data_IF_993009138907
#
_entry.id   IF_993009138907
#
_cell.length_a   1.000
_cell.length_b   1.000
_cell.length_c   1.000
_cell.angle_alpha   90.00
_cell.angle_beta   90.00
_cell.angle_gamma   90.00
#
_symmetry.space_group_name_H-M   'P 1'
#
loop_
_entity.id
_entity.type
_entity.pdbx_description
1 polymer ?
#
# COMPACT_ATOMS: atom_id res chain seq x y z
N UNK A 1 -34.60 -32.89 52.53
CA UNK A 1 -34.96 -32.60 51.35
C UNK A 1 -34.12 -30.97 50.70
N UNK A 2 -33.31 -31.41 50.36
CA UNK A 2 -32.59 -30.19 49.71
C UNK A 2 -33.28 -29.09 48.78
N UNK A 3 -32.77 -27.91 48.26
CA UNK A 3 -33.36 -27.65 47.20
C UNK A 3 -32.37 -27.39 46.52
N UNK A 4 -32.07 -27.80 44.79
CA UNK A 4 -31.40 -27.70 44.37
C UNK A 4 -31.46 -26.21 43.83
N UNK A 5 -30.22 -25.69 43.65
CA UNK A 5 -29.65 -24.28 43.58
C UNK A 5 -30.17 -23.68 42.12
N UNK A 6 -30.79 -23.20 41.61
CA UNK A 6 -30.71 -22.28 40.35
C UNK A 6 -29.69 -22.17 39.44
N UNK A 7 -29.33 -23.00 38.41
CA UNK A 7 -28.12 -23.20 37.21
C UNK A 7 -28.61 -21.45 37.24
N UNK A 8 -27.30 -20.66 37.04
CA UNK A 8 -27.43 -19.22 36.60
C UNK A 8 -27.02 -19.62 35.19
N UNK A 9 -28.03 -19.61 34.20
CA UNK A 9 -27.86 -19.90 32.86
C UNK A 9 -26.64 -18.74 32.39
N UNK A 10 -25.45 -18.86 31.24
CA UNK A 10 -24.63 -18.20 30.56
C UNK A 10 -25.34 -17.28 29.98
N UNK A 11 -25.09 -16.08 30.23
CA UNK A 11 -25.71 -15.27 29.73
C UNK A 11 -24.79 -14.49 28.10
N UNK A 12 -25.08 -15.19 27.06
CA UNK A 12 -24.83 -15.11 26.17
C UNK A 12 -24.81 -13.46 25.39
N UNK A 13 -23.74 -12.78 25.41
CA UNK A 13 -23.63 -11.56 24.94
C UNK A 13 -24.17 -11.54 23.19
N UNK A 14 -25.28 -10.26 22.92
CA UNK A 14 -25.76 -10.52 21.64
C UNK A 14 -24.18 -10.36 20.78
N UNK A 15 -24.43 -10.68 19.65
CA UNK A 15 -23.08 -10.81 18.51
C UNK A 15 -23.24 -9.35 18.39
N UNK A 16 -22.02 -8.99 17.87
CA UNK A 16 -21.92 -7.07 17.90
C UNK A 16 -22.73 -6.84 16.79
N UNK A 17 -23.47 -6.03 16.63
CA UNK A 17 -23.84 -5.90 15.52
C UNK A 17 -23.78 -5.24 14.06
N UNK A 18 -24.07 -6.11 13.18
CA UNK A 18 -23.56 -5.23 11.84
C UNK A 18 -24.03 -3.74 11.70
N UNK A 19 -22.61 -2.91 10.66
CA UNK A 19 -23.08 -1.79 10.64
C UNK A 19 -24.66 -1.45 9.54
N UNK A 20 -24.57 -0.05 9.54
CA UNK A 20 -26.14 0.09 8.81
C UNK A 20 -25.54 0.82 7.52
N UNK A 21 -24.22 0.93 7.12
CA UNK A 21 -23.78 1.84 6.06
C UNK A 21 -22.99 0.84 5.57
N UNK A 22 -22.82 1.23 4.33
CA UNK A 22 -21.33 0.98 3.60
C UNK A 22 -19.95 1.67 4.23
N UNK A 23 -18.91 0.83 3.89
CA UNK A 23 -17.66 1.34 4.41
C UNK A 23 -17.03 2.28 3.84
N UNK A 24 -16.28 3.42 3.83
CA UNK A 24 -16.17 4.64 3.50
C UNK A 24 -14.52 4.73 3.79
N UNK A 25 -13.71 4.85 2.90
CA UNK A 25 -12.51 5.48 3.61
C UNK A 25 -12.66 7.41 3.86
N UNK A 26 -12.57 7.41 5.24
CA UNK A 26 -12.62 8.82 5.62
C UNK A 26 -11.40 9.39 6.04
N UNK A 27 -10.00 9.30 6.38
CA UNK A 27 -9.20 9.91 6.14
C UNK A 27 -7.82 9.31 5.33
N UNK A 28 -6.91 9.90 4.88
CA UNK A 28 -5.71 9.25 4.19
C UNK A 28 -4.55 9.97 5.02
N UNK A 29 -3.52 9.08 5.72
CA UNK A 29 -2.01 9.83 5.26
C UNK A 29 -0.94 9.39 5.08
N UNK A 30 -0.30 10.39 4.84
CA UNK A 30 1.20 9.66 3.60
C UNK A 30 2.66 10.09 4.43
N UNK A 31 3.58 9.38 4.25
CA UNK A 31 4.65 9.91 5.07
C UNK A 31 5.77 9.22 4.13
N UNK A 32 7.04 10.19 4.27
CA UNK A 32 8.21 9.37 3.54
C UNK A 32 9.64 9.88 4.32
N UNK A 33 10.89 9.20 4.40
CA UNK A 33 12.26 9.70 4.98
C UNK A 33 12.36 10.64 4.11
N UNK A 34 13.33 11.78 5.30
CA UNK A 34 13.14 12.93 4.36
C UNK A 34 14.69 13.13 3.67
N UNK A 35 15.32 12.01 3.16
CA UNK A 35 16.04 12.02 2.32
C UNK A 35 15.53 11.47 1.06
N UNK A 36 16.06 12.46 0.13
CA UNK A 36 15.28 12.43 -1.51
C UNK A 36 16.49 12.09 -2.32
N UNK A 37 16.45 11.32 -2.86
CA UNK A 37 17.66 10.63 -4.18
C UNK A 37 16.75 11.12 -5.31
N UNK A 38 17.03 11.86 -6.50
CA UNK A 38 17.19 12.19 -7.63
C UNK A 38 17.31 10.96 -8.75
N UNK A 39 16.38 10.30 -9.52
CA UNK A 39 16.80 9.07 -10.06
C UNK A 39 17.71 9.36 -11.30
N UNK A 40 17.84 10.88 -11.85
CA UNK A 40 19.53 10.77 -12.13
C UNK A 40 20.53 10.58 -11.72
N UNK A 41 20.30 11.08 -10.75
CA UNK A 41 21.81 11.06 -9.71
C UNK A 41 22.12 9.39 -8.93
N UNK A 42 20.90 8.62 -8.87
CA UNK A 42 20.89 7.38 -8.05
C UNK A 42 22.15 6.23 -8.97
N UNK A 43 22.08 6.76 -10.45
CA UNK A 43 23.46 5.82 -10.93
C UNK A 43 24.94 5.71 -10.30
N UNK A 44 25.02 7.52 -10.46
CA UNK A 44 26.16 7.55 -9.69
C UNK A 44 26.65 7.44 -8.05
N UNK A 45 25.36 7.34 -7.37
CA UNK A 45 25.39 7.01 -6.00
C UNK A 45 25.87 5.79 -5.82
N UNK A 46 24.77 4.90 -6.85
CA UNK A 46 24.81 3.98 -6.51
C UNK A 46 26.30 3.11 -7.06
N UNK A 47 26.39 3.18 -7.94
CA UNK A 47 28.25 2.65 -8.11
C UNK A 47 29.15 3.16 -8.19
N UNK A 48 29.20 4.28 -7.25
CA UNK A 48 30.56 4.91 -6.60
C UNK A 48 30.35 4.60 -4.97
N UNK A 49 29.50 3.66 -4.69
CA UNK A 49 29.43 2.81 -3.65
C UNK A 49 30.20 1.25 -3.97
N UNK A 50 30.49 1.13 -5.42
CA UNK A 50 31.07 -0.61 -6.15
C UNK A 50 32.48 0.22 -7.30
N UNK A 51 32.84 0.97 -7.12
CA UNK A 51 34.01 1.83 -8.34
C UNK A 51 34.89 1.12 -7.71
N UNK A 52 35.50 0.20 -7.48
CA UNK A 52 36.40 -0.76 -7.19
C UNK A 52 36.72 -1.82 -7.84
N UNK A 53 35.60 -2.48 -8.37
CA UNK A 53 35.81 -3.26 -8.95
C UNK A 53 34.91 -3.78 -10.35
N UNK A 54 34.18 -2.44 -11.03
CA UNK A 54 33.29 -2.86 -12.29
C UNK A 54 33.72 -1.71 -13.33
N UNK A 55 34.37 -1.77 -14.45
CA UNK A 55 34.23 -0.97 -16.00
C UNK A 55 33.56 -1.34 -16.74
N UNK A 56 32.72 -1.90 -16.41
CA UNK A 56 31.52 -2.59 -18.13
C UNK A 56 29.88 -2.31 -17.74
N UNK A 57 29.34 -1.80 -16.74
CA UNK A 57 28.23 -1.01 -16.50
C UNK A 57 28.13 0.36 -17.05
N UNK A 58 27.46 0.49 -18.02
CA UNK A 58 27.67 1.84 -18.62
C UNK A 58 25.87 2.19 -18.26
N UNK A 59 26.24 3.77 -17.60
CA UNK A 59 24.89 3.84 -17.45
C UNK A 59 23.44 4.01 -18.29
N UNK A 60 23.35 4.20 -19.46
CA UNK A 60 22.47 3.61 -20.31
C UNK A 60 21.76 2.50 -20.14
N UNK A 61 22.07 1.41 -19.15
CA UNK A 61 21.64 0.34 -18.80
C UNK A 61 20.34 0.58 -17.59
N UNK A 62 21.50 1.58 -16.99
CA UNK A 62 20.43 2.02 -15.90
C UNK A 62 19.24 2.72 -16.40
N UNK A 63 17.98 2.24 -16.35
CA UNK A 63 16.85 2.52 -16.94
C UNK A 63 16.37 4.28 -16.47
N UNK A 64 17.20 5.32 -15.69
CA UNK A 64 16.38 6.37 -15.32
C UNK A 64 15.68 6.95 -15.87
N UNK A 65 15.84 7.18 -17.41
CA UNK A 65 14.94 7.80 -18.25
C UNK A 65 13.69 6.90 -18.60
N UNK A 66 13.82 5.22 -19.03
CA UNK A 66 12.49 4.87 -19.44
C UNK A 66 11.65 4.01 -18.21
N UNK A 67 12.22 4.74 -16.85
CA UNK A 67 11.13 4.56 -15.89
C UNK A 67 10.14 5.04 -15.66
N UNK A 68 10.33 6.63 -16.03
CA UNK A 68 9.45 7.78 -15.45
C UNK A 68 9.57 8.38 -14.21
N UNK A 69 10.78 7.31 -13.13
CA UNK A 69 10.30 8.06 -12.18
C UNK A 69 11.27 9.43 -11.87
N UNK A 70 11.40 10.25 -11.37
CA UNK A 70 12.05 11.80 -11.02
C UNK A 70 12.92 11.75 -9.79
N UNK A 71 12.13 11.23 -9.00
CA UNK A 71 12.90 10.88 -7.29
C UNK A 71 12.19 9.64 -6.64
N UNK A 72 12.91 9.71 -5.63
CA UNK A 72 12.51 8.33 -4.60
C UNK A 72 12.97 9.04 -3.24
N UNK A 73 12.80 8.50 -2.24
CA UNK A 73 12.66 8.92 -0.56
C UNK A 73 13.47 7.27 -0.08
N UNK A 74 14.38 7.40 0.69
CA UNK A 74 15.21 6.29 0.90
C UNK A 74 15.47 6.53 2.56
N UNK A 75 15.56 5.51 2.82
CA UNK A 75 15.90 5.49 4.58
C UNK A 75 17.93 5.30 4.29
N UNK A 76 18.03 4.59 3.36
CA UNK A 76 19.58 4.78 2.92
C UNK A 76 20.14 5.69 2.09
N UNK A 77 20.74 5.98 2.86
CA UNK A 77 21.93 7.45 2.70
C UNK A 77 23.31 7.08 2.40
N UNK A 78 24.58 7.47 2.27
CA UNK A 78 25.62 7.35 2.34
C UNK A 78 26.44 7.40 3.98
N UNK A 79 25.53 8.08 5.24
CA UNK A 79 26.53 7.55 6.46
C UNK A 79 25.66 6.35 7.09
N UNK A 80 24.11 6.06 6.56
CA UNK A 80 24.16 4.59 6.96
C UNK A 80 24.96 3.32 6.58
N UNK A 81 25.24 3.54 5.38
CA UNK A 81 25.92 2.52 4.21
C UNK A 81 27.43 2.58 4.48
N UNK A 82 28.52 3.70 5.21
CA UNK A 82 29.48 4.02 5.48
C UNK A 82 29.43 3.30 7.05
N UNK A 83 28.09 3.27 7.62
CA UNK A 83 28.11 2.53 9.54
C UNK A 83 28.05 1.45 8.68
N UNK A 84 27.36 0.65 8.07
CA UNK A 84 27.02 -0.49 7.54
C UNK A 84 27.55 -1.25 6.12
N UNK A 85 28.85 -1.17 5.63
CA UNK A 85 29.33 -1.48 4.71
C UNK A 85 29.08 -2.87 3.97
N UNK A 86 28.87 -3.58 4.38
CA UNK A 86 28.10 -5.12 3.88
C UNK A 86 27.30 -5.36 3.88
N UNK A 87 26.55 -4.08 3.12
CA UNK A 87 25.00 -3.82 3.04
C UNK A 87 25.43 -3.60 1.22
N UNK A 88 26.41 -3.00 0.84
CA UNK A 88 27.52 -3.11 -0.54
C UNK A 88 27.41 -4.06 -0.97
N UNK A 89 27.55 -5.67 -0.45
CA UNK A 89 27.76 -6.29 -1.21
C UNK A 89 26.81 -7.24 -1.58
N UNK A 90 26.87 -7.81 -2.57
CA UNK A 90 26.05 -8.58 -3.02
C UNK A 90 25.16 -9.69 -2.44
N UNK A 91 26.03 -10.50 -1.97
CA UNK A 91 25.08 -11.62 -1.14
C UNK A 91 25.79 -12.03 0.61
N UNK A 92 25.88 -10.50 0.81
CA UNK A 92 27.02 -10.60 2.44
C UNK A 92 25.41 -10.72 3.47
N UNK A 93 25.77 -11.52 4.41
CA UNK A 93 24.95 -12.35 5.44
C UNK A 93 24.69 -11.05 6.71
N UNK A 94 23.75 -10.34 5.99
CA UNK A 94 23.01 -8.54 6.54
C UNK A 94 21.80 -8.94 7.41
N UNK A 95 21.10 -9.91 7.35
CA UNK A 95 19.83 -9.58 7.83
C UNK A 95 19.95 -9.32 8.90
N UNK A 96 20.45 -9.91 10.06
CA UNK A 96 20.11 -9.06 12.00
C UNK A 96 20.36 -7.74 11.74
N UNK A 97 21.29 -6.99 10.95
CA UNK A 97 21.61 -5.86 11.18
C UNK A 97 20.42 -4.92 10.47
N UNK A 98 20.18 -5.43 9.07
CA UNK A 98 18.50 -4.89 8.41
C UNK A 98 16.99 -4.86 9.61
N UNK A 99 17.33 -6.10 9.88
CA UNK A 99 16.16 -6.37 10.96
C UNK A 99 16.37 -5.53 11.96
N UNK A 100 17.29 -4.88 12.57
CA UNK A 100 17.99 -3.90 13.59
C UNK A 100 17.35 -2.82 13.07
N UNK A 101 17.61 -2.48 11.96
CA UNK A 101 17.28 -1.21 11.54
C UNK A 101 15.68 -0.87 11.20
N UNK A 102 14.84 -2.04 10.51
CA UNK A 102 13.83 -1.75 10.04
C UNK A 102 13.27 -1.88 11.41
N UNK A 103 12.91 -3.09 12.28
CA UNK A 103 12.19 -3.17 13.41
C UNK A 103 11.65 -1.69 14.08
N UNK A 104 12.69 -0.85 13.86
CA UNK A 104 12.50 0.62 14.28
C UNK A 104 11.61 1.46 13.29
N UNK A 105 12.55 1.59 12.13
CA UNK A 105 11.95 2.30 11.34
C UNK A 105 10.25 2.17 10.29
N UNK A 106 10.35 1.27 10.43
CA UNK A 106 8.98 0.76 9.76
C UNK A 106 7.85 1.24 10.74
N UNK A 107 7.74 1.03 11.92
CA UNK A 107 6.76 1.48 12.67
C UNK A 107 6.95 2.39 13.21
N UNK A 108 8.53 3.66 13.00
CA UNK A 108 8.32 4.96 13.14
C UNK A 108 7.93 5.76 11.72
N UNK A 109 7.75 5.11 10.54
CA UNK A 109 7.19 5.85 9.18
C UNK A 109 5.72 5.58 9.07
N UNK A 110 5.06 4.44 10.06
CA UNK A 110 3.86 3.74 9.64
C UNK A 110 3.07 4.43 10.84
N UNK A 111 3.96 4.98 11.70
CA UNK A 111 3.07 6.05 12.85
C UNK A 111 3.16 7.34 12.01
N UNK A 112 3.85 7.71 11.22
CA UNK A 112 4.06 9.16 11.11
C UNK A 112 2.86 9.57 9.72
N UNK A 113 2.41 8.67 8.44
CA UNK A 113 1.43 8.42 8.00
C UNK A 113 0.39 8.25 8.68
N UNK A 114 0.22 7.28 9.90
CA UNK A 114 -1.38 7.47 10.56
C UNK A 114 -1.13 8.56 11.52
N UNK A 115 -0.65 8.98 12.04
CA UNK A 115 -0.83 10.38 12.54
C UNK A 115 -1.41 10.95 11.30
N UNK A 116 -0.87 11.62 10.06
CA UNK A 116 -1.68 12.48 8.91
C UNK A 116 -2.75 12.03 9.17
N UNK A 117 -3.22 11.04 9.12
CA UNK A 117 -4.64 9.96 8.88
C UNK A 117 -5.26 10.55 9.81
N UNK A 118 -4.89 10.47 11.15
CA UNK A 118 -5.65 10.56 12.39
C UNK A 118 -6.12 12.08 12.78
N UNK A 119 -5.31 13.05 12.10
CA UNK A 119 -5.28 14.50 12.22
C UNK A 119 -6.35 14.99 11.61
N UNK A 120 -6.18 14.53 9.82
CA UNK A 120 -7.57 14.54 8.73
C UNK A 120 -8.88 13.96 9.23
N UNK A 121 -8.82 13.09 10.32
CA UNK A 121 -9.94 12.45 10.75
C UNK A 121 -10.72 13.32 11.80
N UNK A 122 -9.97 13.98 12.42
CA UNK A 122 -9.90 14.75 13.45
C UNK A 122 -10.94 14.04 15.32
N UNK A 123 -10.84 13.13 14.87
CA UNK A 123 -11.60 12.24 16.00
C UNK A 123 -9.82 11.48 17.03
N UNK A 124 -9.94 11.41 18.69
CA UNK A 124 -9.28 10.73 19.23
C UNK A 124 -8.43 9.33 18.80
N UNK A 125 -7.11 9.24 18.72
CA UNK A 125 -6.71 7.83 18.11
C UNK A 125 -7.46 6.77 19.52
N UNK A 126 -7.62 6.82 20.45
CA UNK A 126 -8.25 5.86 21.37
C UNK A 126 -10.08 5.31 20.79
N UNK A 127 -10.14 6.23 19.73
CA UNK A 127 -11.47 5.54 19.07
C UNK A 127 -11.56 4.64 18.00
N UNK A 128 -9.93 4.31 17.24
CA UNK A 128 -9.65 3.19 16.24
C UNK A 128 -9.95 2.02 17.63
N UNK A 129 -10.50 0.92 16.98
CA UNK A 129 -10.87 -0.30 17.05
C UNK A 129 -9.84 -1.39 16.35
N UNK A 130 -9.86 -1.27 15.35
CA UNK A 130 -9.05 -2.24 14.85
C UNK A 130 -7.82 -1.47 13.87
N UNK A 131 -6.65 -2.34 14.23
CA UNK A 131 -5.58 -2.04 13.56
C UNK A 131 -5.03 -2.75 12.71
N UNK A 132 -4.62 -2.50 10.91
CA UNK A 132 -4.26 -3.03 10.15
C UNK A 132 -3.08 -2.80 9.54
N UNK A 133 -1.67 -3.76 10.13
CA UNK A 133 -0.69 -3.66 9.27
C UNK A 133 -0.04 -4.23 8.35
N UNK A 134 0.20 -3.45 6.98
CA UNK A 134 1.15 -4.30 5.81
C UNK A 134 2.75 -3.52 5.38
N UNK A 135 3.39 -4.41 5.56
CA UNK A 135 4.89 -4.29 5.54
C UNK A 135 5.28 -6.09 4.62
N UNK A 136 6.16 -5.38 3.49
CA UNK A 136 6.84 -6.97 3.06
C UNK A 136 8.27 -6.36 4.00
N UNK A 137 9.02 -5.59 3.83
CA UNK A 137 10.09 -4.89 4.38
C UNK A 137 9.84 -5.45 5.83
N UNK A 138 9.12 -5.23 6.98
CA UNK A 138 9.00 -5.59 8.64
C UNK A 138 7.55 -7.20 8.47
N UNK A 139 7.95 -7.34 9.83
CA UNK A 139 7.15 -8.73 10.21
C UNK A 139 7.94 -10.05 10.67
N UNK A 140 9.47 -10.11 10.34
CA UNK A 140 10.36 -10.77 10.98
C UNK A 140 10.46 -10.69 12.54
N UNK A 141 9.96 -9.71 13.61
CA UNK A 141 10.49 -9.43 14.36
C UNK A 141 9.01 -9.81 15.41
N UNK A 142 9.00 -10.08 16.71
CA UNK A 142 8.41 -10.05 17.75
C UNK A 142 8.34 -9.39 19.05
N UNK A 143 7.84 -8.33 19.25
CA UNK A 143 6.41 -8.11 19.34
C UNK A 143 6.74 -7.16 17.53
N UNK A 144 5.54 -7.44 16.62
CA UNK A 144 6.42 -6.80 15.49
C UNK A 144 5.68 -5.09 15.32
N UNK A 145 5.26 -4.66 14.11
CA UNK A 145 5.54 -3.05 13.57
C UNK A 145 3.85 -2.77 14.38
N UNK A 146 2.54 -3.88 14.39
CA UNK A 146 1.37 -3.69 15.17
C UNK A 146 1.22 -3.64 16.26
N UNK A 147 2.23 -3.85 17.09
CA UNK A 147 2.79 -3.56 18.59
C UNK A 147 3.26 -2.43 18.69
N UNK A 148 4.16 -1.96 18.36
CA UNK A 148 4.89 -0.52 18.11
C UNK A 148 3.72 0.50 18.01
N UNK A 149 3.02 0.36 16.58
CA UNK A 149 1.91 0.97 16.27
C UNK A 149 0.77 1.93 17.39
N UNK A 150 0.40 0.85 18.09
CA UNK A 150 -0.42 0.93 19.14
C UNK A 150 -0.03 2.07 19.97
N UNK A 151 1.35 1.63 20.37
CA UNK A 151 2.32 2.74 21.32
C UNK A 151 2.48 3.94 21.06
N UNK A 152 2.85 4.51 19.92
CA UNK A 152 3.48 5.12 19.33
C UNK A 152 2.28 5.98 19.14
N UNK A 153 1.30 5.35 18.55
CA UNK A 153 -0.02 6.13 18.58
C UNK A 153 -1.03 6.79 19.65
N UNK A 154 -0.94 5.95 20.85
CA UNK A 154 -1.66 5.93 21.80
C UNK A 154 -2.84 5.16 21.40
N UNK A 155 -3.00 4.12 20.97
CA UNK A 155 -4.50 3.34 20.63
C UNK A 155 -4.71 2.37 22.02
N UNK A 156 -5.69 2.25 22.00
CA UNK A 156 -6.82 1.90 23.20
C UNK A 156 -6.07 -0.14 22.91
N UNK A 157 -5.43 -0.44 24.34
CA UNK A 157 -5.00 -1.65 24.59
C UNK A 157 -5.77 -2.77 24.08
N UNK A 158 -6.91 -2.50 23.97
CA UNK A 158 -7.87 -3.38 23.54
C UNK A 158 -8.43 -3.39 22.17
N UNK A 159 -7.49 -2.51 21.17
CA UNK A 159 -7.39 -2.56 19.72
C UNK A 159 -7.18 -3.76 18.94
N UNK A 160 -8.03 -4.39 18.47
CA UNK A 160 -8.14 -5.53 17.43
C UNK A 160 -7.23 -5.63 16.30
N UNK A 161 -5.94 -6.46 16.19
CA UNK A 161 -4.61 -6.22 15.30
C UNK A 161 -4.65 -7.07 14.27
N UNK A 162 -4.58 -6.87 13.06
CA UNK A 162 -3.92 -8.20 12.22
C UNK A 162 -2.82 -7.72 11.41
N UNK A 163 -2.04 -8.23 10.76
CA UNK A 163 -0.53 -8.15 10.40
C UNK A 163 -0.92 -8.82 8.33
N UNK A 164 -0.62 -8.11 7.70
CA UNK A 164 -0.43 -8.30 6.29
C UNK A 164 0.82 -8.24 6.14
N UNK A 165 2.18 -9.27 6.75
CA UNK A 165 3.18 -9.38 5.94
C UNK A 165 3.64 -10.31 5.17
N UNK A 166 4.74 -9.71 4.40
CA UNK A 166 5.22 -10.37 3.14
C UNK A 166 4.62 -10.66 2.14
N UNK A 167 3.67 -9.80 1.70
CA UNK A 167 2.08 -10.41 0.24
C UNK A 167 2.43 -9.62 -0.73
N UNK A 168 3.42 -8.41 -0.19
CA UNK A 168 4.22 -7.57 -1.60
C UNK A 168 3.27 -6.20 -1.77
N UNK A 169 3.29 -5.88 -2.97
CA UNK A 169 2.70 -4.63 -3.65
C UNK A 169 0.75 -4.52 -3.48
N UNK A 170 0.47 -5.58 -3.57
CA UNK A 170 -1.18 -5.72 -2.96
C UNK A 170 -1.87 -5.23 -2.44
N UNK A 171 -0.90 -5.45 -0.78
CA UNK A 171 -1.71 -5.55 0.10
C UNK A 171 -2.37 -3.71 0.40
N UNK A 172 -1.88 -3.13 -0.18
CA UNK A 172 -3.00 -1.83 0.26
C UNK A 172 -3.84 -1.75 -0.39
N UNK A 173 -4.45 -2.56 -1.44
CA UNK A 173 -5.85 -3.27 -1.92
C UNK A 173 -6.32 -4.08 -1.35
N UNK A 174 -5.46 -5.48 -0.57
CA UNK A 174 -6.22 -6.31 0.54
C UNK A 174 -6.80 -6.06 1.63
N UNK A 175 -5.66 -4.53 2.25
CA UNK A 175 -5.75 -4.07 3.62
C UNK A 175 -7.67 -3.18 3.42
N UNK A 176 -7.50 -1.90 2.69
CA UNK A 176 -8.75 -2.10 2.04
C UNK A 176 -10.15 -2.86 2.36
N UNK A 177 -10.23 -3.88 1.42
CA UNK A 177 -10.74 -5.16 1.59
C UNK A 177 -11.46 -5.74 2.88
N UNK A 178 -10.06 -5.84 3.60
CA UNK A 178 -10.14 -6.14 5.27
C UNK A 178 -11.10 -5.07 5.83
N UNK A 179 -10.45 -4.14 5.81
CA UNK A 179 -11.08 -2.92 6.55
C UNK A 179 -12.33 -2.46 6.04
N UNK A 180 -13.09 -2.56 5.09
CA UNK A 180 -14.37 -2.60 4.77
C UNK A 180 -15.09 -3.75 5.33
N UNK A 181 -14.49 -4.88 5.25
CA UNK A 181 -14.85 -6.00 6.05
C UNK A 181 -15.28 -6.07 7.17
N UNK A 182 -14.43 -5.61 8.09
CA UNK A 182 -14.08 -5.23 9.55
C UNK A 182 -15.25 -4.53 9.69
N UNK A 183 -15.45 -3.26 9.29
CA UNK A 183 -16.03 -2.31 9.51
C UNK A 183 -17.60 -2.41 8.90
N UNK A 184 -18.06 -3.09 8.18
CA UNK A 184 -19.39 -3.26 7.90
C UNK A 184 -19.57 -4.24 9.23
N UNK A 185 -18.69 -5.13 9.73
CA UNK A 185 -19.33 -6.49 10.39
C UNK A 185 -18.96 -5.61 11.65
N UNK A 186 -18.67 -4.88 12.07
CA UNK A 186 -18.73 -4.28 13.38
C UNK A 186 -18.99 -3.43 13.69
N UNK A 187 -20.45 -2.65 14.22
CA UNK A 187 -21.60 -1.47 14.15
C UNK A 187 -20.21 -0.58 15.39
N UNK A 188 -20.22 0.79 14.76
CA UNK A 188 -19.58 1.72 14.97
C UNK A 188 -17.54 1.30 15.27
N UNK A 189 -17.23 0.32 14.24
CA UNK A 189 -16.14 0.15 14.07
C UNK A 189 -15.08 0.84 13.18
N UNK A 190 -14.06 1.83 14.00
CA UNK A 190 -12.96 2.42 12.61
C UNK A 190 -11.57 1.83 13.24
N UNK A 191 -11.60 1.35 11.78
CA UNK A 191 -10.53 0.90 11.14
C UNK A 191 -8.71 1.42 11.08
N UNK A 192 -8.18 1.38 11.35
CA UNK A 192 -7.18 2.27 10.92
C UNK A 192 -5.80 1.01 10.39
N UNK A 193 -6.20 1.03 9.17
CA UNK A 193 -4.84 0.57 8.02
C UNK A 193 -3.73 1.31 7.73
N UNK A 194 -2.40 0.56 8.09
CA UNK A 194 -1.55 1.04 8.07
C UNK A 194 -0.38 0.31 6.87
N UNK A 195 0.31 0.95 6.10
CA UNK A 195 1.37 0.01 4.94
C UNK A 195 2.31 0.98 5.49
N UNK A 196 3.93 0.28 5.04
CA UNK A 196 4.84 1.01 5.11
C UNK A 196 6.11 -0.14 4.39
N UNK A 197 6.93 0.85 3.80
CA UNK A 197 7.79 -0.04 3.21
C UNK A 197 9.20 0.50 3.40
N UNK A 198 10.10 -0.36 2.94
CA UNK A 198 11.71 0.73 3.10
C UNK A 198 12.89 -0.89 2.35
N UNK A 199 13.42 0.04 1.47
CA UNK A 199 14.43 -0.69 0.44
C UNK A 199 15.94 -1.66 1.59
N UNK A 200 15.83 -0.84 2.97
CA UNK A 200 16.78 -1.15 4.06
C UNK A 200 16.82 -3.04 3.57
N UNK A 201 15.53 -3.57 3.57
CA UNK A 201 15.67 -5.11 3.64
C UNK A 201 16.18 -5.68 2.28
N UNK A 202 16.16 -5.24 1.37
CA UNK A 202 16.81 -5.98 -0.43
C UNK A 202 17.86 -4.67 -0.98
N UNK A 203 18.53 -3.96 -0.36
CA UNK A 203 19.73 -3.07 -0.65
C UNK A 203 20.85 -4.02 -0.68
N UNK A 204 21.25 -3.95 -2.06
CA UNK A 204 22.06 -4.45 -2.00
C UNK A 204 23.33 -4.25 -3.28
N UNK A 205 24.51 -4.61 -3.29
CA UNK A 205 25.61 -4.45 -4.53
C UNK A 205 25.43 -4.79 -5.75
N UNK A 206 25.71 -4.38 -6.58
CA UNK A 206 25.62 -4.81 -8.20
C UNK A 206 26.49 -6.23 -8.47
N UNK A 207 25.31 -7.08 -9.08
CA UNK A 207 25.90 -8.31 -9.60
C UNK A 207 25.60 -8.51 -11.28
N UNK A 208 26.62 -8.86 -11.81
CA UNK A 208 26.50 -8.79 -13.49
C UNK A 208 25.38 -9.74 -13.62
N UNK A 209 25.29 -11.11 -12.68
CA UNK A 209 24.37 -12.40 -13.22
C UNK A 209 23.20 -11.95 -13.07
N UNK A 210 22.75 -11.02 -11.58
CA UNK A 210 21.39 -10.91 -11.25
C UNK A 210 20.77 -9.35 -11.50
N UNK A 211 20.59 -9.19 -13.01
CA UNK A 211 19.85 -7.68 -13.42
C UNK A 211 18.72 -7.29 -12.93
N UNK A 212 17.68 -8.41 -12.39
CA UNK A 212 16.72 -8.41 -12.14
C UNK A 212 16.80 -7.33 -10.53
N UNK A 213 17.94 -8.12 -9.48
CA UNK A 213 18.47 -7.02 -8.76
C UNK A 213 18.27 -5.39 -8.97
N UNK A 214 18.95 -5.12 -10.11
CA UNK A 214 19.24 -3.88 -10.84
C UNK A 214 17.93 -3.12 -11.00
N UNK A 215 17.04 -3.59 -11.40
CA UNK A 215 15.61 -3.35 -11.80
C UNK A 215 15.20 -2.68 -10.52
N UNK A 216 14.87 -3.66 -9.48
CA UNK A 216 14.52 -3.82 -7.74
C UNK A 216 15.27 -2.53 -7.50
N UNK A 217 16.59 -2.09 -7.29
CA UNK A 217 17.18 -0.53 -6.86
C UNK A 217 16.97 0.15 -7.44
N UNK A 218 16.48 0.36 -9.04
CA UNK A 218 15.98 1.42 -9.25
C UNK A 218 14.66 1.71 -9.56
N UNK A 219 13.89 0.72 -9.46
CA UNK A 219 12.45 1.03 -8.86
C UNK A 219 11.41 1.88 -7.60
N UNK A 220 12.42 0.87 -6.46
CA UNK A 220 11.92 0.70 -5.10
C UNK A 220 11.83 1.78 -4.63
N UNK A 221 11.31 2.61 -3.60
CA UNK A 221 11.28 3.77 -2.90
C UNK A 221 10.78 2.92 -1.57
N UNK A 222 11.21 3.94 -0.46
CA UNK A 222 10.52 4.30 0.67
C UNK A 222 9.46 4.89 0.94
N UNK A 223 8.12 4.50 1.94
CA UNK A 223 7.02 5.62 2.45
C UNK A 223 6.15 4.67 2.95
N UNK A 224 5.18 5.14 3.75
CA UNK A 224 4.05 4.60 4.53
C UNK A 224 2.82 5.24 4.11
N UNK A 225 1.52 4.77 4.32
CA UNK A 225 0.12 4.71 3.88
C UNK A 225 -0.63 4.69 5.22
N UNK A 226 -1.44 5.45 4.93
CA UNK A 226 -2.46 5.29 6.54
C UNK A 226 -3.91 5.84 6.34
N UNK A 227 -4.57 5.05 6.37
CA UNK A 227 -6.06 4.80 5.85
C UNK A 227 -7.37 5.15 7.55
N UNK A 228 -8.16 5.59 7.32
CA UNK A 228 -9.07 5.54 8.55
C UNK A 228 -10.70 4.93 7.76
N UNK A 229 -11.09 3.79 8.11
CA UNK A 229 -12.15 3.33 7.04
C UNK A 229 -13.30 3.22 8.36
N UNK A 230 -14.72 3.26 8.02
CA UNK A 230 -15.85 3.36 8.76
C UNK A 230 -16.94 3.46 8.23
N UNK A 231 -17.90 2.09 8.87
CA UNK A 231 -19.37 2.28 7.42
C UNK A 231 -20.35 2.77 7.99
N UNK A 232 -20.99 3.24 9.54
CA UNK A 232 -21.44 3.89 10.43
C UNK A 232 -20.88 5.61 10.32
N UNK A 233 -21.80 6.29 10.14
CA UNK A 233 -21.45 7.69 10.04
C UNK A 233 -21.72 8.26 11.76
N UNK A 234 -20.57 8.69 12.22
CA UNK A 234 -21.34 9.16 13.38
C UNK A 234 -22.19 10.32 13.22
N UNK A 235 -22.97 9.52 14.08
CA UNK A 235 -24.32 10.44 14.69
C UNK A 235 -24.17 11.66 15.78
N UNK A 236 -22.85 12.65 15.41
CA UNK A 236 -23.00 13.79 16.28
C UNK A 236 -23.64 15.04 15.56
N UNK A 237 -23.84 15.36 16.30
CA UNK A 237 -25.15 16.16 16.18
C UNK A 237 -24.43 17.53 15.24
N UNK A 238 -24.90 17.65 14.29
CA UNK A 238 -24.64 18.95 12.76
C UNK A 238 -24.08 19.81 13.59
N UNK A 239 -24.82 20.33 14.49
CA UNK A 239 -24.92 21.49 14.89
C UNK A 239 -23.07 22.08 15.70
N UNK A 240 -22.10 21.10 15.62
CA UNK A 240 -21.14 20.95 16.35
C UNK A 240 -19.71 21.03 15.14
N UNK A 241 -20.05 20.71 13.84
CA UNK A 241 -19.03 20.81 12.93
C UNK A 241 -18.40 19.29 12.93
N UNK A 242 -19.03 18.61 13.87
CA UNK A 242 -17.64 17.44 13.67
C UNK A 242 -18.35 15.75 13.13
N UNK A 243 -18.68 16.20 12.27
CA UNK A 243 -18.83 15.19 11.24
C UNK A 243 -18.02 14.54 10.30
N UNK A 244 -18.15 12.96 10.78
CA UNK A 244 -16.68 12.64 9.87
C UNK A 244 -17.14 12.45 8.05
N UNK A 245 -16.27 13.26 7.07
CA UNK A 245 -16.16 13.01 5.94
C UNK A 245 -15.74 11.89 5.43
N UNK A 246 -16.65 11.21 4.19
CA UNK A 246 -16.77 10.39 3.34
C UNK A 246 -15.15 10.97 2.59
N UNK A 247 -14.12 9.89 1.98
CA UNK A 247 -13.64 10.75 0.78
C UNK A 247 -13.47 9.60 -0.43
N UNK A 248 -13.81 8.01 0.05
CA UNK A 248 -14.94 7.04 -1.42
C UNK A 248 -15.04 6.62 -0.27
N UNK A 249 -16.09 5.96 -0.64
CA UNK A 249 -17.36 4.72 -0.50
C UNK A 249 -16.55 3.74 -1.05
N UNK A 250 -16.35 2.45 -0.01
CA UNK A 250 -15.99 1.26 -0.81
C UNK A 250 -16.96 0.02 -0.99
N UNK A 251 -17.31 0.23 -2.33
CA UNK A 251 -18.49 -0.41 -2.71
C UNK A 251 -18.47 -2.01 -2.63
N UNK A 252 -17.22 -2.37 -3.21
CA UNK A 252 -17.00 -4.18 -3.24
C UNK A 252 -15.53 -4.15 -3.46
N UNK A 253 -15.52 -5.25 -3.46
CA UNK A 253 -14.08 -6.02 -3.55
C UNK A 253 -13.56 -7.33 -3.70
N UNK A 254 -12.85 -7.84 -4.98
CA UNK A 254 -12.66 -9.09 -4.94
C UNK A 254 -10.75 -9.21 -5.03
N UNK A 255 -10.49 -10.66 -4.60
CA UNK A 255 -8.91 -10.82 -4.78
C UNK A 255 -9.14 -11.81 -5.46
N UNK A 256 -7.83 -11.82 -6.79
CA UNK A 256 -8.38 -13.35 -7.68
C UNK A 256 -6.55 -13.40 -7.73
N UNK A 257 -6.72 -14.69 -7.49
CA UNK A 257 -4.68 -15.39 -7.93
C UNK A 257 -5.04 -15.98 -9.34
N UNK A 258 -4.20 -15.38 -10.13
CA UNK A 258 -4.11 -15.54 -11.32
C UNK A 258 -3.39 -16.99 -11.52
N UNK A 259 -3.72 -17.95 -12.11
CA UNK A 259 -3.25 -19.15 -12.10
C UNK A 259 -1.93 -19.31 -13.13
N UNK A 260 -0.69 -20.22 -12.26
CA UNK A 260 0.03 -20.36 -12.77
C UNK A 260 1.51 -19.32 -12.86
N UNK A 261 1.40 -18.37 -12.16
CA UNK A 261 2.18 -17.21 -12.20
C UNK A 261 3.12 -17.27 -10.79
N UNK A 262 3.07 -18.21 -10.52
CA UNK A 262 3.71 -18.53 -8.94
C UNK A 262 5.57 -18.51 -8.87
N UNK A 263 6.07 -18.31 -9.68
CA UNK A 263 7.44 -18.00 -10.57
C UNK A 263 7.36 -16.68 -11.00
N UNK A 264 6.44 -15.27 -11.32
CA UNK A 264 6.44 -14.18 -11.93
C UNK A 264 7.14 -13.41 -11.13
N UNK A 265 6.31 -13.26 -10.13
CA UNK A 265 7.52 -12.08 -8.85
C UNK A 265 7.60 -13.25 -7.06
N UNK A 266 8.27 -13.09 -7.21
CA UNK A 266 9.29 -13.82 -5.81
C UNK A 266 9.98 -13.02 -5.03
N UNK A 267 9.88 -13.23 -3.33
CA UNK A 267 10.38 -12.70 -2.36
C UNK A 267 11.10 -13.37 -1.61
N UNK A 268 12.06 -13.42 -1.06
CA UNK A 268 12.33 -15.10 -0.23
C UNK A 268 13.14 -14.00 0.83
N UNK A 269 13.38 -14.26 2.08
CA UNK A 269 13.74 -14.04 2.95
C UNK A 269 14.96 -14.79 3.23
N UNK A 270 16.19 -14.54 3.29
CA UNK A 270 17.29 -15.07 3.55
C UNK A 270 18.33 -14.47 4.86
N UNK A 271 19.67 -14.84 4.77
CA UNK A 271 20.65 -14.41 5.81
C UNK A 271 21.10 -13.19 5.10
N UNK A 272 21.12 -13.01 3.64
CA UNK A 272 21.32 -11.88 2.84
C UNK A 272 20.34 -10.26 2.80
N UNK A 273 19.22 -11.02 3.19
CA UNK A 273 17.90 -9.96 3.69
C UNK A 273 17.00 -10.59 2.65
N UNK A 274 16.19 -9.60 2.11
CA UNK A 274 15.04 -10.15 1.22
C UNK A 274 15.77 -9.70 -0.40
N UNK A 275 15.38 -11.07 -0.87
CA UNK A 275 15.88 -10.98 -2.29
C UNK A 275 14.74 -11.20 -3.39
N UNK A 276 14.88 -10.32 -4.40
CA UNK A 276 13.42 -10.58 -5.62
C UNK A 276 13.80 -10.91 -6.29
N UNK A 277 12.99 -12.28 -7.19
CA UNK A 277 13.05 -12.36 -8.35
C UNK A 277 11.52 -11.81 -9.19
N UNK A 278 11.71 -11.61 -10.81
CA UNK A 278 10.83 -10.55 -11.27
C UNK A 278 11.35 -10.86 -12.60
N UNK A 279 10.27 -11.58 -12.98
CA UNK A 279 10.18 -11.94 -14.81
C UNK A 279 9.98 -10.33 -15.89
N UNK A 280 10.20 -10.43 -17.14
CA UNK A 280 9.78 -9.81 -18.08
C UNK A 280 8.31 -9.09 -18.10
N UNK A 281 7.59 -10.67 -18.33
CA UNK A 281 6.67 -11.10 -18.69
C UNK A 281 5.36 -10.83 -17.39
N UNK A 282 5.47 -9.65 -16.50
CA UNK A 282 4.90 -9.39 -14.82
C UNK A 282 3.72 -8.57 -16.09
N UNK A 283 4.05 -7.17 -16.62
CA UNK A 283 3.30 -6.47 -17.43
C UNK A 283 2.19 -6.84 -18.15
N UNK A 284 2.43 -8.26 -19.17
CA UNK A 284 2.10 -8.87 -20.16
C UNK A 284 0.95 -9.69 -19.45
N UNK A 285 1.59 -10.55 -18.34
CA UNK A 285 0.91 -11.17 -17.25
C UNK A 285 -0.66 -10.81 -16.58
N UNK A 286 -0.14 -9.26 -16.19
CA UNK A 286 -1.30 -8.61 -15.45
C UNK A 286 -2.40 -7.88 -16.71
N UNK A 287 -1.99 -7.63 -17.91
CA UNK A 287 -2.85 -7.15 -18.74
C UNK A 287 -3.81 -8.46 -19.13
N UNK A 288 -3.33 -9.55 -19.69
CA UNK A 288 -4.09 -10.47 -20.10
C UNK A 288 -4.87 -10.67 -19.21
N UNK A 289 -5.13 -10.45 -17.88
CA UNK A 289 -6.24 -10.97 -16.80
C UNK A 289 -6.73 -9.80 -16.09
N UNK A 290 -6.87 -8.69 -16.26
CA UNK A 290 -6.94 -7.81 -15.67
C UNK A 290 -8.97 -7.79 -16.40
N UNK A 291 -8.90 -7.70 -17.06
CA UNK A 291 -10.15 -7.94 -17.74
C UNK A 291 -11.21 -9.14 -17.21
N UNK A 292 -10.98 -10.01 -16.70
CA UNK A 292 -11.63 -10.85 -16.43
C UNK A 292 -11.72 -10.48 -14.61
N UNK A 293 -10.80 -10.19 -14.15
CA UNK A 293 -10.65 -9.77 -12.78
C UNK A 293 -11.58 -8.49 -12.37
N UNK A 294 -11.72 -7.57 -13.18
CA UNK A 294 -13.05 -6.50 -13.24
C UNK A 294 -14.43 -7.06 -13.55
N UNK A 295 -14.52 -7.60 -14.78
CA UNK A 295 -15.82 -8.65 -14.93
C UNK A 295 -16.31 -9.08 -13.93
N UNK A 296 -15.09 -10.26 -13.04
CA UNK A 296 -15.86 -10.89 -11.21
C UNK A 296 -15.87 -10.04 -10.22
N UNK A 297 -15.72 -8.78 -10.45
CA UNK A 297 -15.66 -7.42 -9.38
C UNK A 297 -17.05 -6.99 -9.51
N UNK A 298 -17.48 -6.29 -10.80
CA UNK A 298 -18.58 -5.81 -11.50
C UNK A 298 -19.53 -7.00 -11.46
N UNK A 299 -19.93 -8.07 -11.40
CA UNK A 299 -21.03 -8.98 -11.63
C UNK A 299 -21.45 -9.44 -10.10
N UNK A 300 -20.90 -8.78 -9.16
CA UNK A 300 -21.11 -8.89 -7.92
C UNK A 300 -22.11 -7.65 -7.48
N UNK A 301 -22.47 -6.36 -8.07
CA UNK A 301 -22.94 -5.35 -7.83
C UNK A 301 -24.34 -4.64 -8.17
N UNK A 302 -24.15 -5.22 -9.66
CA UNK A 302 -25.10 -4.85 -10.64
C UNK A 302 -24.78 -3.17 -11.09
N UNK A 303 -24.00 -3.01 -10.88
CA UNK A 303 -23.36 -1.58 -11.69
C UNK A 303 -23.31 -2.06 -13.04
N UNK A 304 -24.23 -1.87 -13.86
CA UNK A 304 -24.33 -1.68 -15.50
C UNK A 304 -22.88 -0.27 -15.78
N UNK A 305 -21.29 -1.21 -15.62
CA UNK A 305 -19.77 -0.42 -16.12
C UNK A 305 -20.09 -0.51 -17.81
N UNK A 306 -20.48 0.84 -17.89
CA UNK A 306 -20.82 0.70 -19.53
C UNK A 306 -19.54 0.45 -20.30
N UNK A 307 -19.92 0.07 -21.93
CA UNK A 307 -18.28 -0.36 -22.58
C UNK A 307 -17.45 0.64 -22.73
N UNK A 308 -17.64 2.02 -22.34
CA UNK A 308 -16.30 3.26 -21.83
C UNK A 308 -15.77 3.13 -20.42
N UNK A 309 -14.30 2.08 -20.10
CA UNK A 309 -13.96 2.54 -19.14
C UNK A 309 -13.57 3.69 -18.59
N UNK A 310 -13.46 4.79 -19.96
CA UNK A 310 -13.01 6.03 -19.71
C UNK A 310 -13.71 6.93 -18.72
N UNK A 311 -15.05 6.64 -18.31
CA UNK A 311 -16.40 7.07 -17.46
C UNK A 311 -16.00 6.99 -15.92
N UNK A 312 -15.03 5.76 -15.75
CA UNK A 312 -15.11 5.79 -14.20
C UNK A 312 -13.26 6.58 -14.18
N UNK A 313 -12.87 6.79 -12.75
CA UNK A 313 -11.53 6.65 -12.44
C UNK A 313 -10.75 5.90 -11.57
N UNK A 314 -9.36 5.97 -12.06
CA UNK A 314 -8.52 4.43 -11.98
C UNK A 314 -7.32 4.98 -10.70
N UNK A 315 -7.34 4.30 -9.97
CA UNK A 315 -6.34 3.81 -9.00
C UNK A 315 -5.58 3.06 -8.79
N UNK A 316 -4.53 2.88 -9.67
CA UNK A 316 -4.01 1.97 -10.05
C UNK A 316 -2.47 2.22 -9.80
N UNK A 317 -2.19 0.77 -9.10
CA UNK A 317 -0.86 0.85 -8.18
C UNK A 317 0.05 0.78 -9.35
N UNK A 318 1.13 1.30 -8.96
CA UNK A 318 2.31 2.20 -10.35
C UNK A 318 3.06 1.40 -9.56
N UNK A 319 3.46 0.03 -9.78
CA UNK A 319 4.35 -1.24 -9.75
C UNK A 319 5.54 -0.76 -11.10
N UNK A 320 5.35 -0.21 -12.11
CA UNK A 320 6.45 0.39 -12.63
C UNK A 320 5.46 0.59 -13.89
N UNK A 321 6.09 1.67 -15.19
CA UNK A 321 5.90 2.38 -16.19
C UNK A 321 5.50 1.24 -17.03
N UNK A 322 5.86 0.15 -17.45
CA UNK A 322 5.60 -0.81 -18.15
C UNK A 322 4.06 -1.60 -17.65
N UNK A 323 3.96 -1.76 -16.57
CA UNK A 323 2.47 -2.11 -15.98
C UNK A 323 1.30 -0.94 -16.19
N UNK A 324 1.86 0.32 -16.05
CA UNK A 324 0.64 1.45 -16.01
C UNK A 324 0.39 1.46 -17.57
N UNK A 325 1.78 0.85 -18.50
CA UNK A 325 1.62 1.53 -20.13
C UNK A 325 0.55 0.32 -20.56
N UNK A 326 0.30 -0.89 -20.19
CA UNK A 326 -0.13 -2.13 -20.27
C UNK A 326 -1.75 -1.86 -19.73
N UNK A 327 -1.91 -1.64 -18.72
CA UNK A 327 -2.97 -1.60 -18.02
C UNK A 327 -4.12 -0.80 -18.84
N UNK A 328 -3.62 0.48 -19.35
CA UNK A 328 -3.77 1.48 -20.51
C UNK A 328 -4.32 1.06 -21.74
N UNK A 329 -3.02 0.25 -21.99
CA UNK A 329 -3.38 -0.29 -23.48
C UNK A 329 -4.32 -1.60 -23.23
N UNK A 330 -4.77 -2.45 -22.69
CA UNK A 330 -5.53 -4.02 -22.16
C UNK A 330 -7.12 -3.37 -22.01
N UNK A 331 -7.30 -1.96 -21.16
CA UNK A 331 -8.51 -1.41 -20.43
C UNK A 331 -8.86 -0.52 -21.45
N UNK A 332 -8.20 0.16 -23.40
CA UNK A 332 -8.22 1.17 -23.61
C UNK A 332 -8.48 2.65 -23.41
N UNK A 333 -7.45 2.60 -21.62
CA UNK A 333 -7.52 3.83 -20.84
C UNK A 333 -7.29 5.31 -21.99
N UNK A 334 -7.95 6.17 -21.46
CA UNK A 334 -6.48 7.60 -22.42
C UNK A 334 -5.81 7.60 -21.25
N UNK A 335 -4.41 8.67 -21.15
CA UNK A 335 -3.44 9.07 -20.38
C UNK A 335 -3.89 9.42 -19.00
N UNK A 336 -4.90 10.29 -18.98
CA UNK A 336 -5.21 10.85 -18.08
C UNK A 336 -5.53 10.10 -17.01
N UNK A 337 -6.27 9.19 -17.03
CA UNK A 337 -7.08 8.10 -16.65
C UNK A 337 -5.95 7.11 -15.51
N UNK A 338 -4.92 7.51 -16.12
CA UNK A 338 -3.76 6.86 -14.78
C UNK A 338 -2.63 7.86 -14.28
N UNK A 339 -3.05 9.88 -14.23
CA UNK A 339 -2.51 10.86 -14.02
C UNK A 339 -2.13 10.27 -12.69
N UNK A 340 -2.64 9.96 -11.80
CA UNK A 340 -2.35 10.19 -10.10
C UNK A 340 -1.65 9.10 -9.68
N UNK A 341 -1.87 7.65 -10.42
CA UNK A 341 -0.77 6.98 -10.50
C UNK A 341 0.83 7.27 -11.06
N UNK A 342 0.52 7.49 -12.19
CA UNK A 342 1.65 8.02 -12.94
C UNK A 342 2.74 8.74 -12.14
N UNK A 343 1.73 10.32 -11.43
CA UNK A 343 2.38 11.28 -10.77
C UNK A 343 2.88 9.96 -9.45
N UNK A 344 2.61 9.75 -8.91
CA UNK A 344 2.63 8.42 -7.76
C UNK A 344 4.24 7.90 -8.20
N UNK A 345 4.57 7.18 -9.52
CA UNK A 345 5.52 6.62 -9.71
C UNK A 345 6.47 7.45 -9.85
N UNK A 346 6.39 9.01 -10.75
CA UNK A 346 7.12 9.56 -10.76
C UNK A 346 7.87 10.25 -9.80
N UNK A 347 7.34 10.58 -8.73
CA UNK A 347 8.06 11.84 -7.42
C UNK A 347 8.19 10.85 -6.06
N UNK A 348 7.54 9.24 -6.46
CA UNK A 348 8.54 8.53 -5.25
C UNK A 348 8.65 6.99 -5.70
N UNK A 349 8.50 6.70 -7.11
CA UNK A 349 8.96 5.19 -6.88
C UNK A 349 7.98 4.10 -6.27
N UNK A 350 8.10 2.77 -6.93
CA UNK A 350 7.35 1.52 -6.45
C UNK A 350 7.45 1.61 -5.27
N UNK A 351 6.64 1.89 -4.21
CA UNK A 351 6.92 2.10 -2.81
C UNK A 351 5.89 0.82 -1.77
N UNK A 352 5.64 -0.57 -3.00
CA UNK A 352 5.05 -1.45 -2.74
C UNK A 352 3.61 -1.40 -1.85
N UNK A 353 3.19 -1.67 -1.00
CA UNK A 353 1.85 -1.90 -0.40
C UNK A 353 1.41 -0.18 -0.04
N UNK A 354 2.42 0.28 -0.19
CA UNK A 354 1.80 2.04 0.68
C UNK A 354 1.16 2.78 -1.12
N UNK A 355 1.78 1.99 -2.32
CA UNK A 355 1.41 2.99 -3.19
C UNK A 355 -0.05 3.72 -3.32
N UNK A 356 -0.88 2.72 -3.18
CA UNK A 356 -2.26 2.70 -3.72
C UNK A 356 -2.91 3.63 -3.37
N UNK A 357 -2.80 3.76 -1.76
CA UNK A 357 -3.24 4.72 -0.87
C UNK A 357 -2.48 6.08 -1.33
N UNK A 358 -1.43 6.45 -1.66
CA UNK A 358 -0.63 7.69 -2.42
C UNK A 358 -1.55 7.92 -3.60
N UNK A 359 -1.56 6.95 -4.24
CA UNK A 359 -2.58 7.29 -5.23
C UNK A 359 -3.90 8.10 -5.32
N UNK A 360 -4.87 7.68 -4.42
CA UNK A 360 -6.19 7.90 -4.04
C UNK A 360 -5.67 9.28 -3.11
N UNK A 361 -4.82 9.25 -2.60
CA UNK A 361 -4.67 11.00 -1.74
C UNK A 361 -4.02 12.06 -2.99
N UNK A 362 -3.50 11.72 -3.70
CA UNK A 362 -2.79 12.63 -4.72
C UNK A 362 -4.24 12.63 -6.09
N UNK A 363 -4.81 11.96 -6.32
CA UNK A 363 -6.25 11.80 -6.98
C UNK A 363 -7.51 12.92 -6.38
N UNK A 364 -7.64 12.64 -4.61
CA UNK A 364 -8.73 13.77 -4.44
C UNK A 364 -7.60 15.12 -4.39
N UNK A 365 -6.84 15.43 -3.60
CA UNK A 365 -6.03 16.52 -4.02
C UNK A 365 -5.96 17.20 -4.95
N UNK A 366 -5.71 16.82 -5.79
CA UNK A 366 -5.79 17.28 -7.85
C UNK A 366 -7.36 17.38 -7.84
N UNK A 367 -8.20 16.61 -7.60
CA UNK A 367 -9.39 16.88 -7.90
C UNK A 367 -10.22 17.77 -7.50
N UNK A 368 -9.57 18.44 -5.67
CA UNK A 368 -10.03 19.79 -5.27
C UNK A 368 -9.25 20.65 -5.49
N UNK A 369 -8.21 21.01 -5.97
CA UNK A 369 -7.26 21.74 -6.49
C UNK A 369 -8.22 22.33 -8.12
N UNK A 370 -8.19 21.31 -8.89
CA UNK A 370 -8.95 21.46 -10.22
C UNK A 370 -10.61 21.72 -10.14
N UNK A 371 -10.81 21.80 -9.13
CA UNK A 371 -12.38 21.74 -8.34
C UNK A 371 -13.25 21.00 -9.49
N UNK A 372 -12.65 19.68 -9.75
CA UNK A 372 -13.60 18.66 -10.37
C UNK A 372 -14.93 18.02 -9.80
N UNK A 373 -15.54 18.16 -8.85
CA UNK A 373 -16.57 18.68 -8.29
C UNK A 373 -16.87 16.94 -7.75
N UNK A 374 -16.03 15.94 -7.75
CA UNK A 374 -16.06 14.71 -6.71
C UNK A 374 -14.40 14.51 -6.37
N UNK A 375 -14.18 13.49 -5.63
CA UNK A 375 -13.08 13.02 -4.83
C UNK A 375 -12.29 12.41 -6.33
N UNK A 376 -13.05 11.44 -7.16
CA UNK A 376 -12.79 10.80 -7.97
C UNK A 376 -12.87 11.87 -9.64
N UNK A 377 -12.15 12.58 -9.30
CA UNK A 377 -11.57 13.54 -10.99
C UNK A 377 -12.94 13.78 -11.36
N UNK A 378 -13.65 14.37 -10.59
CA UNK A 378 -15.34 14.30 -12.14
C UNK A 378 -16.19 13.05 -11.91
N UNK A 379 -15.69 11.62 -11.31
CA UNK A 379 -16.00 10.78 -11.95
C UNK A 379 -17.19 10.25 -10.79
N UNK A 380 -18.45 9.46 -10.84
CA UNK A 380 -18.77 8.79 -9.78
C UNK A 380 -18.49 7.86 -9.41
N UNK A 381 -18.08 6.86 -10.39
CA UNK A 381 -17.25 5.48 -9.82
C UNK A 381 -16.07 5.23 -9.85
N UNK A 382 -15.33 4.21 -9.87
CA UNK A 382 -14.04 3.99 -10.10
C UNK A 382 -13.55 2.87 -9.43
N UNK A 383 -11.95 2.47 -9.43
CA UNK A 383 -11.45 1.30 -9.65
C UNK A 383 -10.29 1.42 -9.16
N UNK A 384 -9.78 0.69 -7.88
CA UNK A 384 -8.55 0.38 -7.44
C UNK A 384 -7.90 -0.44 -7.22
N UNK A 385 -6.96 -0.79 -8.24
CA UNK A 385 -6.19 -1.85 -8.60
C UNK A 385 -4.94 -2.17 -7.88
N UNK A 386 -4.52 -3.32 -7.18
CA UNK A 386 -4.01 -3.80 -6.46
C UNK A 386 -3.24 -4.97 -6.84
N UNK A 387 -1.50 -4.71 -7.64
CA UNK A 387 -0.91 -6.38 -8.07
C UNK A 387 0.32 -6.66 -7.20
N UNK A 388 0.37 -7.70 -7.04
CA UNK A 388 2.05 -8.40 -6.51
C UNK A 388 2.38 -9.65 -6.59
N UNK A 389 2.82 -10.40 -5.89
CA UNK A 389 3.57 -11.63 -5.62
C UNK A 389 2.24 -12.87 -5.84
N UNK A 390 2.16 -14.24 -6.94
CA UNK A 390 1.35 -14.66 -6.62
C UNK A 390 0.82 -15.33 -7.66
N UNK A 391 0.98 -14.45 -9.13
CA UNK A 391 0.39 -13.38 -9.02
C UNK A 391 -1.11 -13.15 -8.61
N UNK A 392 -1.34 -12.08 -7.51
CA UNK A 392 -2.52 -11.68 -7.00
C UNK A 392 -2.75 -10.37 -7.46
N UNK A 393 -3.99 -10.46 -7.63
CA UNK A 393 -4.98 -8.83 -8.21
C UNK A 393 -6.13 -8.73 -6.70
N UNK A 394 -5.72 -7.65 -5.97
CA UNK A 394 -6.84 -7.28 -5.66
C UNK A 394 -7.42 -6.27 -6.31
N UNK A 395 -9.35 -6.07 -6.23
CA UNK A 395 -9.80 -4.68 -6.89
C UNK A 395 -10.80 -4.33 -6.07
N UNK A 396 -11.04 -3.01 -5.75
CA UNK A 396 -11.91 -2.37 -4.85
C UNK A 396 -12.74 -1.34 -6.37
N UNK A 397 -14.22 -1.88 -6.36
CA UNK A 397 -14.69 -0.80 -6.98
C UNK A 397 -15.19 0.81 -5.48
N UNK A 398 -14.99 1.47 -6.13
CA UNK A 398 -15.16 2.41 -5.51
C UNK A 398 -16.16 3.77 -5.77
N UNK A 399 -16.61 4.21 -5.13
CA UNK A 399 -17.47 5.58 -5.11
C UNK A 399 -16.79 6.71 -4.97
N UNK A 400 -16.98 8.02 -5.36
CA UNK A 400 -16.44 8.98 -5.08
C UNK A 400 -17.35 9.98 -4.27
N UNK A 401 -16.99 10.66 -3.67
CA UNK A 401 -17.84 11.85 -2.94
C UNK A 401 -17.36 13.04 -3.54
N UNK A 402 -18.72 14.09 -3.43
CA UNK A 402 -18.60 15.52 -3.58
C UNK A 402 -17.83 16.18 -2.92
N UNK A 403 -16.92 16.99 -3.35
CA UNK A 403 -15.72 17.86 -2.72
C UNK A 403 -16.47 19.73 -2.62
#
# INVERSE_FOLDING_TARGET
MGSLGTEQGVQVRPAVARAGGTAAVLAIGTANPSNVVEQRDFPDFYFRLYIMNMSRLTNDKFAGEKSTIKKRHLYIDEALLAANPEMTTYMSPTLDMRQAIVSQKIPELGAAAATAALKEWGRPAADITHLIVGSTSGGSDMPGADYHLVRLLGLSPSVRRVALYHQGCFVGAAALRLAKDLAENNAGARVLAVCAETNVMYFRGVDDAHFDNLVCQALFGDGASAVVVGADPFVGTVASGSGERQLFELVHATQTLIPETGGAIQGLLREVGLTFGLISEVPSLIAKNIEAGLCEMLAGVGVDVTDDRNTLFWAVHPGGRAILDKVEGALGLRPEKTRASRKVLAEYGNMGSACAWFVLDEMRQWSAAEACGTTGEGCEWGVLLGFGPGLTMDTVLLRSTRI
#
